data_IF_019386888469
#
_entry.id   IF_019386888469
#
_cell.length_a   1.000
_cell.length_b   1.000
_cell.length_c   1.000
_cell.angle_alpha   90.00
_cell.angle_beta   90.00
_cell.angle_gamma   90.00
#
_symmetry.space_group_name_H-M   'P 1'
#
loop_
_entity.id
_entity.type
_entity.pdbx_description
1 polymer ?
#
# COMPACT_ATOMS: atom_id res chain seq x y z
N UNK A 1 8.81 10.29 -5.14
CA UNK A 1 8.82 9.68 -6.94
C UNK A 1 8.61 8.00 -6.74
N UNK A 2 8.81 6.98 -5.88
CA UNK A 2 8.91 5.56 -6.57
C UNK A 2 7.34 4.98 -6.11
N UNK A 3 6.25 5.52 -5.51
CA UNK A 3 4.80 4.94 -5.81
C UNK A 3 4.34 4.53 -6.95
N UNK A 4 4.41 5.35 -7.95
CA UNK A 4 3.81 5.44 -9.08
C UNK A 4 4.62 4.35 -10.01
N UNK A 5 5.27 3.82 -9.78
CA UNK A 5 6.18 2.67 -10.65
C UNK A 5 5.71 1.38 -10.35
N UNK A 6 5.18 1.02 -9.08
CA UNK A 6 4.74 -0.42 -8.93
C UNK A 6 3.18 -0.38 -9.62
N UNK A 7 2.76 0.07 -8.97
CA UNK A 7 1.26 0.56 -9.29
C UNK A 7 0.78 0.13 -10.86
N UNK A 8 2.25 1.40 -11.81
CA UNK A 8 2.18 1.09 -13.22
C UNK A 8 2.52 0.13 -13.44
N UNK A 9 3.79 -0.96 -13.07
CA UNK A 9 4.07 -2.58 -13.28
C UNK A 9 2.96 -3.75 -13.35
N UNK A 10 1.79 -3.68 -11.91
CA UNK A 10 0.80 -4.24 -11.53
C UNK A 10 -0.21 -4.18 -12.86
N UNK A 11 -0.56 -2.65 -12.85
CA UNK A 11 -1.58 -2.65 -13.80
C UNK A 11 -1.33 -2.84 -15.15
N UNK A 12 0.36 -2.55 -16.15
CA UNK A 12 0.86 -3.55 -17.07
C UNK A 12 -0.07 -4.56 -17.17
N UNK A 13 0.55 -4.89 -16.26
CA UNK A 13 -0.24 -6.85 -16.22
C UNK A 13 -1.62 -7.40 -16.23
N UNK A 14 -2.32 -6.20 -16.41
CA UNK A 14 -3.84 -6.33 -16.15
C UNK A 14 -4.33 -6.55 -15.10
N UNK A 15 -3.55 -6.26 -13.98
CA UNK A 15 -4.44 -6.29 -12.65
C UNK A 15 -5.18 -5.04 -12.36
N UNK A 16 -6.10 -5.01 -11.52
CA UNK A 16 -6.90 -3.69 -10.71
C UNK A 16 -5.89 -3.79 -9.58
N UNK A 17 -5.41 -2.10 -9.77
CA UNK A 17 -4.45 -1.74 -8.48
C UNK A 17 -5.60 -0.78 -7.46
N UNK A 18 -5.54 -0.80 -6.69
CA UNK A 18 -5.96 0.26 -5.50
C UNK A 18 -4.48 0.82 -4.95
N UNK A 19 -4.55 2.29 -5.38
CA UNK A 19 -3.35 2.67 -5.08
C UNK A 19 -3.97 3.76 -3.90
N UNK A 20 -3.23 3.93 -2.85
CA UNK A 20 -3.36 4.55 -1.45
C UNK A 20 -2.60 5.90 -1.48
N UNK A 21 -2.85 6.59 -0.62
CA UNK A 21 -2.16 7.57 0.07
C UNK A 21 -2.89 8.42 1.19
N UNK A 22 -1.94 8.90 2.11
CA UNK A 22 -2.82 10.20 3.19
C UNK A 22 -3.25 11.05 2.50
N UNK A 23 -2.27 11.94 1.10
CA UNK A 23 -3.05 13.26 1.07
C UNK A 23 -3.74 12.54 -0.37
N UNK A 24 -5.00 12.81 -0.64
CA UNK A 24 -5.83 12.46 -1.31
C UNK A 24 -5.68 13.34 -2.65
N UNK A 25 -4.83 14.95 -2.26
CA UNK A 25 -4.86 15.69 -3.34
C UNK A 25 -3.98 14.88 -4.35
N UNK A 26 -2.51 14.63 -3.60
CA UNK A 26 -1.23 14.03 -4.51
C UNK A 26 -1.54 12.82 -4.94
N UNK A 27 -2.44 11.81 -4.34
CA UNK A 27 -3.01 10.04 -4.63
C UNK A 27 -3.70 10.81 -5.98
N UNK A 28 -4.96 11.39 -6.10
CA UNK A 28 -5.49 11.84 -7.20
C UNK A 28 -4.91 12.24 -8.67
N UNK A 29 -4.09 12.78 -8.05
CA UNK A 29 -2.85 13.48 -9.41
C UNK A 29 -2.04 12.53 -9.46
N UNK A 30 -1.86 11.55 -8.98
CA UNK A 30 -0.58 10.00 -9.35
C UNK A 30 -1.74 9.16 -9.95
N UNK A 31 -3.01 9.01 -10.00
CA UNK A 31 -4.01 8.40 -10.47
C UNK A 31 -4.14 8.84 -11.90
N UNK A 32 -4.41 10.19 -12.14
CA UNK A 32 -4.90 10.53 -13.41
C UNK A 32 -3.13 10.78 -14.32
N UNK A 33 -2.10 10.29 -13.96
CA UNK A 33 -1.11 10.43 -14.50
C UNK A 33 -1.23 8.73 -15.08
N UNK A 34 -1.58 7.80 -14.27
CA UNK A 34 -1.27 6.44 -14.66
C UNK A 34 -2.39 5.91 -15.59
N UNK A 35 -3.62 6.33 -15.61
CA UNK A 35 -5.03 6.61 -16.45
C UNK A 35 -4.58 6.95 -18.18
N UNK A 36 -3.84 7.99 -18.16
CA UNK A 36 -3.10 8.43 -19.45
C UNK A 36 -2.00 7.82 -20.21
N UNK A 37 -1.72 6.48 -19.30
CA UNK A 37 -0.86 5.13 -19.62
C UNK A 37 -1.92 4.44 -20.66
N UNK A 38 -2.62 4.49 -20.50
CA UNK A 38 -3.82 3.19 -21.49
C UNK A 38 -3.36 2.09 -21.18
N UNK A 39 -2.93 1.65 -19.35
CA UNK A 39 -2.90 0.11 -18.95
C UNK A 39 -3.85 -0.71 -19.11
N UNK A 40 -3.89 -2.10 -19.53
CA UNK A 40 -4.68 -2.99 -19.98
C UNK A 40 -5.56 -3.30 -18.09
N UNK A 41 -4.70 -3.44 -17.27
CA UNK A 41 -5.51 -2.97 -15.61
C UNK A 41 -5.93 -1.46 -15.28
N UNK A 42 -6.72 -1.59 -14.34
CA UNK A 42 -7.56 -0.86 -13.61
C UNK A 42 -6.72 -0.30 -13.06
N UNK A 43 -6.47 1.51 -12.77
CA UNK A 43 -6.10 2.12 -11.32
C UNK A 43 -7.22 2.82 -10.63
N UNK A 44 -7.44 2.48 -9.13
CA UNK A 44 -7.88 3.56 -8.48
C UNK A 44 -8.08 3.92 -7.12
N UNK A 45 -8.08 4.88 -6.79
CA UNK A 45 -7.53 5.64 -5.79
C UNK A 45 -8.48 5.82 -4.33
N UNK A 46 -7.87 5.13 -3.09
CA UNK A 46 -8.99 5.05 -2.12
C UNK A 46 -7.49 6.05 -0.93
N UNK A 47 -8.20 6.85 -0.47
CA UNK A 47 -7.85 7.41 0.60
C UNK A 47 -6.82 6.37 1.81
N UNK A 48 -5.88 6.47 2.44
CA UNK A 48 -5.18 5.52 3.63
C UNK A 48 -4.48 6.18 4.60
N UNK A 49 -4.55 6.45 6.24
CA UNK A 49 -3.59 6.41 6.76
C UNK A 49 -3.92 4.83 7.53
N UNK A 50 -2.10 4.48 7.38
CA UNK A 50 -2.05 3.27 7.93
C UNK A 50 -1.99 2.85 9.13
N UNK A 51 -1.65 4.19 10.20
CA UNK A 51 -1.72 4.89 11.26
C UNK A 51 -3.14 4.98 12.25
N UNK A 52 -3.91 4.98 11.35
CA UNK A 52 -5.35 5.24 11.56
C UNK A 52 -6.34 3.95 11.41
N UNK A 53 -6.76 3.00 12.02
CA UNK A 53 -7.91 1.97 12.37
C UNK A 53 -8.92 2.26 11.57
N UNK A 54 -9.60 3.32 11.83
CA UNK A 54 -10.62 4.00 11.09
C UNK A 54 -10.19 3.69 9.45
N UNK A 55 -9.32 4.46 8.83
CA UNK A 55 -8.72 4.52 7.82
C UNK A 55 -8.33 3.16 7.02
N UNK A 56 -7.90 2.10 7.94
CA UNK A 56 -7.79 0.93 7.56
C UNK A 56 -9.19 0.39 7.03
N UNK A 57 -10.12 0.12 7.80
CA UNK A 57 -11.32 -0.06 7.89
C UNK A 57 -12.49 0.45 6.89
N UNK A 58 -12.06 1.46 6.27
CA UNK A 58 -12.76 1.95 5.26
C UNK A 58 -12.33 1.55 4.05
N UNK A 59 -11.01 1.10 3.85
CA UNK A 59 -9.97 0.57 2.84
C UNK A 59 -10.97 -1.19 3.07
N UNK A 60 -10.58 -1.51 3.88
CA UNK A 60 -11.28 -2.82 3.78
C UNK A 60 -12.73 -3.40 3.33
N UNK A 61 -13.56 -2.25 3.78
CA UNK A 61 -14.92 -2.27 3.52
C UNK A 61 -14.98 -1.50 1.65
N UNK A 62 -14.48 -0.96 1.32
CA UNK A 62 -14.10 -0.61 0.10
C UNK A 62 -13.75 -1.82 -0.71
N UNK A 63 -12.67 -2.31 -0.77
CA UNK A 63 -12.45 -3.61 -1.32
C UNK A 63 -13.19 -4.77 -1.11
N UNK A 64 -13.97 -5.07 -0.34
CA UNK A 64 -15.53 -5.97 -0.12
C UNK A 64 -16.08 -5.60 -1.24
N UNK A 65 -17.16 -4.22 -0.81
CA UNK A 65 -17.62 -3.82 -1.46
C UNK A 65 -17.53 -3.72 -3.36
N UNK A 66 -16.34 -3.42 -3.51
CA UNK A 66 -16.04 -3.01 -4.95
C UNK A 66 -15.52 -4.16 -5.78
N UNK A 67 -14.77 -5.18 -5.28
CA UNK A 67 -14.25 -6.16 -5.46
C UNK A 67 -14.01 -7.78 -5.13
N UNK A 68 -15.05 -7.91 -3.27
CA UNK A 68 -15.46 -8.92 -3.04
C UNK A 68 -14.06 -10.06 -2.35
N UNK A 69 -12.97 -9.21 -2.86
CA UNK A 69 -12.05 -10.42 -2.60
C UNK A 69 -10.18 -9.53 -2.83
N UNK A 70 -9.44 -9.92 -2.14
CA UNK A 70 -7.98 -9.40 -2.24
C UNK A 70 -6.91 -10.17 -3.08
N UNK A 71 -6.07 -10.18 -4.03
CA UNK A 71 -5.27 -10.61 -4.01
C UNK A 71 -3.58 -10.89 -3.87
N UNK A 72 -3.47 -9.27 -3.59
CA UNK A 72 -2.39 -9.04 -3.80
C UNK A 72 -2.19 -7.96 -2.75
N UNK A 73 -1.49 -8.45 -1.17
CA UNK A 73 -1.15 -6.93 -0.85
C UNK A 73 -0.05 -6.43 -1.03
N UNK A 74 0.42 -5.29 -0.87
CA UNK A 74 1.97 -4.61 -0.90
C UNK A 74 1.82 -3.68 0.40
N UNK A 75 2.23 -3.61 1.36
CA UNK A 75 2.58 -2.84 2.50
C UNK A 75 4.01 -1.68 1.92
N UNK A 76 3.67 -0.88 1.27
CA UNK A 76 4.60 0.12 0.98
C UNK A 76 4.52 1.45 1.80
N UNK A 77 3.74 1.58 2.35
CA UNK A 77 3.43 2.83 2.84
C UNK A 77 4.21 3.67 4.04
N UNK A 78 5.57 3.07 4.06
CA UNK A 78 6.60 3.88 5.25
C UNK A 78 6.90 4.64 5.06
N UNK A 79 7.42 5.31 6.27
CA UNK A 79 8.20 6.80 6.40
C UNK A 79 9.44 6.77 7.42
N UNK A 80 10.31 7.38 6.50
CA UNK A 80 11.62 7.04 7.00
C UNK A 80 12.34 8.10 8.18
N UNK A 81 12.75 7.14 9.34
CA UNK A 81 12.92 7.51 10.47
C UNK A 81 13.74 9.10 10.52
N UNK A 82 14.30 9.78 9.52
CA UNK A 82 15.19 10.81 9.69
C UNK A 82 14.57 11.72 9.13
N UNK A 83 13.37 11.81 8.54
CA UNK A 83 12.35 12.78 7.92
C UNK A 83 11.25 12.74 9.07
N UNK A 84 10.79 11.17 9.97
CA UNK A 84 9.54 11.22 10.76
C UNK A 84 10.18 11.71 11.82
N UNK A 85 9.13 12.28 12.92
CA UNK A 85 9.09 13.47 14.39
C UNK A 85 9.60 12.30 15.24
N UNK A 86 10.88 11.69 14.99
CA UNK A 86 10.74 10.67 16.45
C UNK A 86 10.82 9.18 15.82
N UNK A 87 11.45 8.07 16.52
CA UNK A 87 11.14 6.42 16.25
C UNK A 87 9.90 6.07 15.78
N UNK A 88 8.82 7.03 17.28
CA UNK A 88 7.44 6.47 17.68
C UNK A 88 6.96 6.44 16.24
N UNK A 89 6.43 7.47 15.45
CA UNK A 89 6.25 7.89 14.22
C UNK A 89 6.49 6.40 13.28
N UNK A 90 7.78 6.16 12.96
CA UNK A 90 8.45 5.33 12.41
C UNK A 90 7.63 3.97 12.52
N UNK A 91 7.80 3.24 13.82
CA UNK A 91 7.15 2.03 14.37
C UNK A 91 5.96 2.34 14.13
N UNK A 92 4.84 3.03 14.27
CA UNK A 92 3.83 3.16 14.10
C UNK A 92 3.42 3.03 12.72
N UNK A 93 3.86 3.80 11.42
CA UNK A 93 3.53 3.47 10.72
C UNK A 93 3.86 2.15 9.58
N UNK A 94 5.59 1.62 10.24
CA UNK A 94 6.06 0.97 8.84
C UNK A 94 6.08 -0.78 10.12
N UNK A 95 5.77 -0.70 11.53
CA UNK A 95 5.81 -1.93 11.55
C UNK A 95 4.08 -2.35 11.81
N UNK A 96 3.13 -1.18 12.73
CA UNK A 96 2.27 -0.96 13.23
C UNK A 96 1.03 -1.23 12.31
N UNK A 97 1.26 -0.42 11.37
CA UNK A 97 0.66 0.25 10.35
C UNK A 97 0.21 -0.95 9.09
N UNK A 98 1.68 -1.49 8.82
CA UNK A 98 1.95 -3.21 8.38
C UNK A 98 1.03 -4.09 9.29
N UNK A 99 1.17 -4.54 10.00
CA UNK A 99 0.72 -5.32 10.73
C UNK A 99 -1.07 -5.35 10.63
N UNK A 100 -1.29 -3.66 10.93
CA UNK A 100 -3.02 -3.42 10.70
C UNK A 100 -3.32 -3.68 9.76
N UNK A 101 -2.42 -3.68 8.69
CA UNK A 101 -3.15 -3.59 7.09
C UNK A 101 -2.92 -5.23 7.41
N UNK A 102 -2.39 -6.13 7.33
CA UNK A 102 -2.12 -7.66 7.12
C UNK A 102 -3.32 -7.89 7.92
N UNK A 103 -4.20 -7.10 9.16
CA UNK A 103 -4.65 -8.24 9.73
C UNK A 103 -6.19 -8.22 9.48
N UNK A 104 -6.51 -6.71 8.91
CA UNK A 104 -7.50 -6.30 8.33
C UNK A 104 -8.05 -7.20 7.33
N UNK A 105 -6.72 -7.26 6.07
CA UNK A 105 -7.13 -7.39 4.67
C UNK A 105 -6.92 -9.26 4.35
N UNK A 106 -6.32 -9.91 5.63
CA UNK A 106 -6.10 -11.32 5.46
C UNK A 106 -7.36 -12.29 5.03
N UNK A 107 -8.73 -11.89 5.58
CA UNK A 107 -9.70 -12.66 5.65
C UNK A 107 -10.26 -12.05 3.98
N UNK A 108 -9.67 -11.44 3.04
CA UNK A 108 -9.84 -11.02 1.83
C UNK A 108 -8.64 -11.62 1.13
N UNK A 109 -7.76 -12.00 1.64
CA UNK A 109 -6.74 -13.07 0.89
C UNK A 109 -7.50 -13.57 0.60
N UNK A 110 -7.46 -14.79 1.58
CA UNK A 110 -8.45 -15.95 2.04
C UNK A 110 -9.78 -16.05 0.77
N UNK A 111 -9.93 -15.38 -0.26
CA UNK A 111 -11.01 -15.49 -1.11
C UNK A 111 -10.52 -15.72 -2.42
N UNK A 112 -8.73 -15.24 -2.54
CA UNK A 112 -7.82 -15.59 -2.99
C UNK A 112 -7.38 -16.84 -3.56
N UNK A 113 -7.46 -17.67 -4.64
CA UNK A 113 -6.90 -18.98 -5.33
C UNK A 113 -5.08 -18.55 -5.56
N UNK A 114 -4.33 -17.63 -4.78
CA UNK A 114 -3.15 -17.58 -5.07
C UNK A 114 -2.73 -15.77 -4.50
N UNK A 115 -3.03 -16.11 -3.13
CA UNK A 115 -3.02 -14.77 -2.08
C UNK A 115 -1.27 -14.52 -2.19
N UNK A 116 -1.15 -13.12 -1.94
CA UNK A 116 0.34 -12.69 -1.66
C UNK A 116 0.62 -11.49 -0.83
N UNK A 117 1.00 -11.23 -0.03
CA UNK A 117 1.51 -10.29 0.78
C UNK A 117 3.10 -10.39 0.50
N UNK A 118 3.23 -8.75 0.66
CA UNK A 118 4.23 -8.10 -0.24
C UNK A 118 4.88 -6.77 0.69
N UNK A 119 5.95 -7.13 2.00
CA UNK A 119 6.42 -5.81 2.74
C UNK A 119 7.35 -5.31 1.94
N UNK A 120 7.65 -4.34 1.69
CA UNK A 120 8.75 -3.23 0.97
C UNK A 120 9.21 -2.81 2.40
N UNK A 121 10.39 -3.64 2.75
CA UNK A 121 11.24 -2.92 3.52
C UNK A 121 12.68 -1.98 2.82
N UNK A 122 13.38 -1.60 3.28
CA UNK A 122 14.94 -0.77 2.72
C UNK A 122 16.59 -1.77 3.42
N UNK A 123 17.32 -1.25 2.66
CA UNK A 123 18.59 -2.09 2.96
C UNK A 123 19.21 -1.55 4.34
N UNK A 124 18.44 -0.58 4.95
CA UNK A 124 18.97 -0.53 6.45
C UNK A 124 18.21 -1.50 7.48
N UNK A 125 17.54 -2.36 7.06
CA UNK A 125 17.33 -3.31 8.02
C UNK A 125 17.72 -4.17 7.69
N UNK A 126 18.67 -4.24 7.09
CA UNK A 126 19.96 -5.41 7.26
C UNK A 126 21.08 -4.91 8.15
N UNK A 127 21.23 -5.66 9.20
CA UNK A 127 22.29 -5.51 10.58
C UNK A 127 23.72 -5.36 9.88
N UNK A 128 24.41 -6.01 8.96
CA UNK A 128 25.40 -5.61 8.54
C UNK A 128 25.45 -4.43 8.02
N UNK A 129 24.58 -3.48 7.33
CA UNK A 129 24.60 -1.98 7.02
C UNK A 129 24.73 -0.91 8.26
N UNK A 130 24.59 -1.38 9.18
CA UNK A 130 24.45 -0.89 10.54
C UNK A 130 25.87 -0.06 11.27
N UNK A 131 26.34 -1.62 10.70
CA UNK A 131 27.46 -2.15 11.49
C UNK A 131 28.90 -1.47 10.72
N UNK A 132 28.80 -0.59 9.79
CA UNK A 132 29.71 -0.03 7.99
C UNK A 132 29.69 1.24 8.47
#
# INVERSE_FOLDING_TARGET
MAEGTKSKQLASNGITVVVTARDEKKGLESIEKLKQLDLPGHVVFHQLDVTDPASIRSLEDFVTNHFGKLDILVNNGGINGVVAKGEGACIAANYYGSKGMCEALIPLLKLSDSPRIVNITSTWGILEVLNS
#
